data_IF_392147141043
#
_entry.id   IF_392147141043
#
_cell.length_a   1.000
_cell.length_b   1.000
_cell.length_c   1.000
_cell.angle_alpha   90.00
_cell.angle_beta   90.00
_cell.angle_gamma   90.00
#
_symmetry.space_group_name_H-M   'P 1'
#
loop_
_entity.id
_entity.type
_entity.pdbx_description
1 polymer ?
#
# COMPACT_ATOMS: atom_id res chain seq x y z
N UNK A 1 18.54 -23.48 -24.36
CA UNK A 1 18.65 -22.34 -24.50
C UNK A 1 18.12 -21.68 -25.80
N UNK A 2 17.21 -20.49 -25.35
CA UNK A 2 16.91 -19.68 -24.15
C UNK A 2 15.84 -19.60 -23.66
N UNK A 3 16.03 -18.84 -22.09
CA UNK A 3 15.29 -18.94 -21.22
C UNK A 3 13.87 -17.74 -21.84
N UNK A 4 12.79 -18.30 -21.25
CA UNK A 4 11.49 -17.52 -21.08
C UNK A 4 11.76 -16.09 -20.55
N UNK A 5 11.78 -14.99 -21.02
CA UNK A 5 11.52 -14.07 -20.32
C UNK A 5 10.09 -13.38 -21.07
N UNK A 6 9.07 -12.82 -20.74
CA UNK A 6 8.30 -11.99 -21.08
C UNK A 6 8.24 -10.97 -19.67
N UNK A 7 9.08 -10.30 -19.89
CA UNK A 7 8.50 -9.07 -18.98
C UNK A 7 7.72 -7.67 -19.81
N UNK A 8 7.19 -7.60 -18.70
CA UNK A 8 6.74 -6.08 -19.18
C UNK A 8 5.08 -5.53 -19.48
N UNK A 9 4.25 -6.42 -19.64
CA UNK A 9 2.83 -6.04 -20.33
C UNK A 9 2.14 -6.40 -18.40
N UNK A 10 2.23 -5.88 -17.40
CA UNK A 10 1.50 -5.94 -16.33
C UNK A 10 1.14 -4.50 -16.32
N UNK A 11 0.14 -4.16 -16.94
CA UNK A 11 -0.46 -2.83 -17.49
C UNK A 11 -0.01 -1.80 -15.74
N UNK A 12 0.93 -0.65 -16.54
CA UNK A 12 0.51 0.45 -15.27
C UNK A 12 -0.80 0.75 -15.77
N UNK A 13 -1.77 0.21 -15.21
CA UNK A 13 -3.09 1.21 -14.87
C UNK A 13 -3.11 2.05 -13.50
N UNK A 14 -2.64 2.30 -12.88
CA UNK A 14 -2.41 2.95 -11.56
C UNK A 14 -1.42 4.13 -11.59
N UNK A 15 -2.10 5.36 -12.03
CA UNK A 15 -1.79 6.62 -12.11
C UNK A 15 -0.97 7.09 -10.95
N UNK A 16 0.51 7.46 -10.43
CA UNK A 16 0.96 7.31 -9.20
C UNK A 16 0.21 8.95 -8.64
N UNK A 17 -0.08 8.61 -6.84
CA UNK A 17 -1.05 10.02 -6.37
C UNK A 17 -0.25 10.39 -6.91
N UNK A 18 -0.58 11.90 -6.57
CA UNK A 18 -0.32 13.55 -6.85
C UNK A 18 0.56 13.19 -4.93
N UNK A 19 0.48 12.52 -4.60
CA UNK A 19 0.89 12.83 -2.85
C UNK A 19 2.32 12.24 -3.09
N UNK A 20 3.13 13.75 -2.44
CA UNK A 20 4.42 13.54 -2.25
C UNK A 20 5.09 13.04 -0.94
N UNK A 21 5.52 12.45 -0.63
CA UNK A 21 6.18 11.95 0.76
C UNK A 21 7.39 13.13 1.09
N UNK A 22 6.77 13.96 1.95
CA UNK A 22 7.75 15.14 2.57
C UNK A 22 9.18 14.42 3.08
N UNK A 23 9.59 13.04 3.48
CA UNK A 23 10.62 12.86 4.42
C UNK A 23 11.75 12.36 3.24
N UNK A 24 10.91 11.57 2.31
CA UNK A 24 11.43 10.82 1.31
C UNK A 24 12.69 12.05 0.71
N UNK A 25 13.89 11.08 1.38
CA UNK A 25 15.24 11.65 0.52
C UNK A 25 15.97 10.75 0.29
N UNK A 26 15.76 11.39 -1.12
CA UNK A 26 15.79 11.04 -2.78
C UNK A 26 15.09 11.63 -3.48
N UNK A 27 15.75 11.07 -4.92
CA UNK A 27 15.17 12.19 -6.32
C UNK A 27 13.66 11.85 -6.62
N UNK A 28 13.14 12.35 -7.20
CA UNK A 28 11.60 12.43 -7.64
C UNK A 28 11.51 10.73 -8.90
N UNK A 29 12.32 10.95 -9.38
CA UNK A 29 12.52 9.22 -10.58
C UNK A 29 12.29 8.38 -9.28
N UNK A 30 13.92 7.98 -8.45
CA UNK A 30 13.72 6.92 -7.40
C UNK A 30 12.88 7.12 -6.38
N UNK A 31 11.69 8.01 -6.35
CA UNK A 31 10.63 8.08 -5.64
C UNK A 31 9.29 7.25 -6.48
N UNK A 32 9.24 7.67 -7.47
CA UNK A 32 8.33 7.12 -8.72
C UNK A 32 8.60 5.17 -8.41
N UNK A 33 9.89 4.96 -8.95
CA UNK A 33 10.15 3.97 -8.85
C UNK A 33 9.56 2.89 -7.81
N UNK A 34 10.42 3.57 -6.94
CA UNK A 34 9.81 2.98 -5.34
C UNK A 34 8.18 2.74 -5.07
N UNK A 35 7.84 3.64 -5.47
CA UNK A 35 5.77 3.87 -5.33
C UNK A 35 5.35 2.64 -6.40
N UNK A 36 6.03 2.52 -7.38
CA UNK A 36 5.52 1.60 -8.78
C UNK A 36 6.06 -0.03 -8.12
N UNK A 37 6.82 -0.02 -7.16
CA UNK A 37 7.14 -1.35 -6.53
C UNK A 37 6.70 -1.42 -5.24
N UNK A 38 6.17 -0.31 -4.89
CA UNK A 38 5.46 -0.21 -3.15
C UNK A 38 3.96 -0.94 -2.97
N UNK A 39 4.00 -2.10 -2.05
CA UNK A 39 2.74 -2.58 -1.93
C UNK A 39 2.02 -2.00 -0.99
N UNK A 40 2.57 -0.83 -0.17
CA UNK A 40 1.74 -0.61 1.08
C UNK A 40 0.70 0.50 0.32
N UNK A 41 -0.22 0.47 0.99
CA UNK A 41 -1.29 1.43 1.05
C UNK A 41 -1.95 1.76 1.69
N UNK A 42 -2.11 3.54 1.77
CA UNK A 42 -2.94 3.87 2.73
C UNK A 42 -4.33 3.91 2.85
N UNK A 43 -4.97 3.81 3.85
CA UNK A 43 -6.54 4.04 3.67
C UNK A 43 -7.03 4.81 4.50
N UNK A 44 -7.60 5.66 4.37
CA UNK A 44 -8.24 6.78 4.49
C UNK A 44 -10.21 6.67 5.12
N UNK A 45 -10.50 7.58 5.55
CA UNK A 45 -11.96 7.22 5.60
C UNK A 45 -12.98 6.11 5.64
N UNK A 46 -12.06 5.41 6.74
CA UNK A 46 -12.53 4.24 7.38
C UNK A 46 -13.42 4.37 8.93
N UNK A 47 -14.33 3.80 8.93
CA UNK A 47 -15.44 4.00 9.91
C UNK A 47 -14.08 3.47 11.58
N UNK A 48 -15.03 4.30 12.33
CA UNK A 48 -14.27 4.25 13.44
C UNK A 48 -14.96 2.60 14.38
N UNK A 49 -15.64 2.34 13.91
CA UNK A 49 -15.95 0.36 14.42
C UNK A 49 -15.51 -0.18 13.47
N UNK A 50 -14.29 -0.33 12.37
CA UNK A 50 -13.62 -1.05 11.92
C UNK A 50 -12.32 -1.67 12.62
N UNK A 51 -12.40 -3.03 12.42
CA UNK A 51 -11.20 -3.44 13.81
C UNK A 51 -9.80 -4.38 12.64
N UNK A 52 -8.83 -4.16 13.27
CA UNK A 52 -7.53 -4.68 12.48
C UNK A 52 -7.99 -6.19 11.64
N UNK A 53 -8.85 -7.05 12.62
CA UNK A 53 -9.05 -8.30 12.28
C UNK A 53 -9.80 -8.01 10.95
N UNK A 54 -10.76 -7.24 10.58
CA UNK A 54 -11.49 -7.50 9.69
C UNK A 54 -10.73 -6.68 8.25
N UNK A 55 -9.91 -6.01 8.27
CA UNK A 55 -9.10 -5.02 7.54
C UNK A 55 -8.22 -6.50 6.94
N UNK A 56 -7.22 -6.91 7.61
CA UNK A 56 -6.91 -8.34 7.51
C UNK A 56 -7.96 -9.35 6.80
N UNK A 57 -8.98 -9.86 7.46
CA UNK A 57 -9.88 -10.44 6.40
C UNK A 57 -9.98 -10.64 5.22
N UNK A 58 -9.91 -8.87 5.03
CA UNK A 58 -10.48 -8.37 3.75
C UNK A 58 -9.30 -8.61 2.97
N UNK A 59 -8.35 -8.23 2.99
CA UNK A 59 -7.18 -7.84 2.48
C UNK A 59 -6.35 -9.21 2.02
N UNK A 60 -6.64 -10.03 3.07
CA UNK A 60 -6.07 -11.29 3.29
C UNK A 60 -6.70 -12.52 1.69
N UNK A 61 -7.93 -11.62 1.49
CA UNK A 61 -8.26 -12.61 -0.14
C UNK A 61 -7.51 -11.85 -1.37
N UNK A 62 -7.19 -11.14 -1.53
CA UNK A 62 -5.82 -10.43 -2.25
C UNK A 62 -4.60 -10.53 -2.24
N UNK A 63 -4.15 -11.60 -0.70
CA UNK A 63 -2.92 -11.70 -0.76
C UNK A 63 -2.57 -11.89 0.39
N UNK A 64 -1.12 -11.99 1.02
CA UNK A 64 -0.32 -12.15 2.12
C UNK A 64 -0.51 -10.70 2.69
N UNK A 65 -0.99 -10.78 3.85
CA UNK A 65 -0.64 -8.83 4.65
C UNK A 65 0.03 -9.60 5.50
N UNK A 66 1.32 -8.33 4.98
CA UNK A 66 2.71 -8.63 5.71
C UNK A 66 2.89 -7.58 7.07
N UNK A 67 2.30 -6.94 6.96
CA UNK A 67 1.37 -5.65 8.19
C UNK A 67 0.05 -4.70 8.16
N UNK A 68 -0.25 -4.85 9.09
CA UNK A 68 -1.55 -3.65 9.30
C UNK A 68 -0.61 -2.45 10.36
N UNK A 69 -0.70 -1.50 10.11
CA UNK A 69 -0.61 -0.19 11.04
C UNK A 69 -1.83 0.80 11.04
N UNK A 70 -2.79 -0.12 12.38
CA UNK A 70 -4.20 1.43 12.32
C UNK A 70 -3.39 2.02 13.46
N UNK A 71 -3.90 3.34 13.23
CA UNK A 71 -4.02 4.41 13.97
C UNK A 71 -4.98 4.51 15.25
N UNK A 72 -4.79 4.03 16.60
CA UNK A 72 -5.24 4.08 17.91
C UNK A 72 -5.85 5.05 17.98
N UNK A 73 -6.75 5.70 17.76
CA UNK A 73 -7.48 6.63 18.59
C UNK A 73 -7.19 6.92 19.76
N UNK A 74 -6.32 7.83 20.53
CA UNK A 74 -5.87 8.05 22.43
C UNK A 74 -7.13 8.21 23.33
N UNK A 75 -8.38 8.53 22.93
CA UNK A 75 -9.45 8.76 23.38
C UNK A 75 -10.60 8.08 23.99
N UNK A 76 -10.56 7.06 23.07
CA UNK A 76 -11.56 6.04 23.59
C UNK A 76 -11.09 4.69 22.85
N UNK A 77 -10.77 4.22 23.64
CA UNK A 77 -10.26 2.89 23.96
C UNK A 77 -11.25 1.47 22.83
N UNK A 78 -11.21 2.45 21.68
CA UNK A 78 -11.92 1.49 20.93
C UNK A 78 -11.28 1.22 19.30
N UNK A 79 -10.84 0.77 18.83
CA UNK A 79 -9.68 0.78 17.97
C UNK A 79 -9.88 1.66 16.78
#
# INVERSE_FOLDING_TARGET
MSDLTIPFLFQKSVALSSYRDRQFRGNEVEQDKKLLQSTTLYVGNLSFFTTEEQIHELFSRAGDVKRIIMGLDKTTKTP
#
